data_IF_681211735330
#
_entry.id   IF_681211735330
#
_cell.length_a   1.000
_cell.length_b   1.000
_cell.length_c   1.000
_cell.angle_alpha   90.00
_cell.angle_beta   90.00
_cell.angle_gamma   90.00
#
_symmetry.space_group_name_H-M   'P 1'
#
loop_
_entity.id
_entity.type
_entity.pdbx_description
1 polymer ?
#
# COMPACT_ATOMS: atom_id res chain seq x y z
N UNK A 1 -8.33 28.00 7.00
CA UNK A 1 -8.55 27.53 8.17
C UNK A 1 -10.01 26.72 7.91
N UNK A 2 -10.09 25.34 7.30
CA UNK A 2 -11.18 24.77 7.63
C UNK A 2 -11.00 23.63 7.93
N UNK A 3 -10.96 23.44 9.30
CA UNK A 3 -10.47 22.16 10.06
C UNK A 3 -11.76 21.00 9.61
N UNK A 4 -12.00 19.97 8.83
CA UNK A 4 -12.82 19.22 8.26
C UNK A 4 -11.68 18.18 9.08
N UNK A 5 -12.47 17.58 10.19
CA UNK A 5 -12.34 16.26 10.30
C UNK A 5 -12.93 15.43 9.69
N UNK A 6 -12.30 15.00 8.49
CA UNK A 6 -13.53 14.52 7.85
C UNK A 6 -13.41 13.28 8.40
N UNK A 7 -14.23 12.97 8.56
CA UNK A 7 -15.09 11.82 9.36
C UNK A 7 -14.41 10.68 8.97
N UNK A 8 -13.56 9.70 9.67
CA UNK A 8 -13.27 8.44 9.41
C UNK A 8 -14.37 7.56 8.56
N UNK A 9 -14.63 7.51 7.51
CA UNK A 9 -15.04 6.54 6.65
C UNK A 9 -14.08 5.33 6.98
N UNK A 10 -14.30 4.26 7.78
CA UNK A 10 -13.42 3.73 8.40
C UNK A 10 -13.42 2.06 7.81
N UNK A 11 -12.28 2.26 7.38
CA UNK A 11 -11.69 1.11 6.73
C UNK A 11 -12.93 -0.07 7.34
N UNK A 12 -12.49 -0.18 8.33
CA UNK A 12 -13.54 -1.31 9.45
C UNK A 12 -14.95 -1.18 9.14
N UNK A 13 -15.63 -0.02 8.25
CA UNK A 13 -16.92 -0.48 8.11
C UNK A 13 -17.17 -1.26 6.83
N UNK A 14 -16.32 -1.50 5.86
CA UNK A 14 -16.12 -1.65 4.39
C UNK A 14 -15.97 -3.15 4.16
N UNK A 15 -14.47 -3.14 4.63
CA UNK A 15 -13.73 -4.47 4.02
C UNK A 15 -14.67 -6.00 5.10
N UNK A 16 -15.55 -5.84 6.21
CA UNK A 16 -15.89 -7.01 6.52
C UNK A 16 -17.27 -6.93 5.58
N UNK A 17 -17.88 -6.27 4.88
CA UNK A 17 -18.93 -6.25 4.09
C UNK A 17 -19.07 -7.02 2.62
N UNK A 18 -17.47 -7.03 2.35
CA UNK A 18 -17.14 -7.92 1.11
C UNK A 18 -16.58 -8.92 1.16
N UNK A 19 -15.93 -9.33 2.37
CA UNK A 19 -15.00 -10.55 2.97
C UNK A 19 -15.90 -11.96 2.93
N UNK A 20 -16.95 -12.10 3.33
CA UNK A 20 -18.13 -13.34 3.52
C UNK A 20 -18.36 -13.74 1.75
N UNK A 21 -18.56 -12.61 0.69
CA UNK A 21 -18.63 -12.84 -0.80
C UNK A 21 -17.30 -13.76 -1.28
N UNK A 22 -16.13 -12.66 -0.82
CA UNK A 22 -15.14 -13.53 -1.18
C UNK A 22 -14.35 -14.61 -0.92
N UNK A 23 -14.87 -15.15 0.55
CA UNK A 23 -14.40 -16.49 1.29
C UNK A 23 -15.28 -17.09 0.42
N UNK A 24 -16.47 -17.21 0.49
CA UNK A 24 -17.34 -17.91 -0.56
C UNK A 24 -17.02 -18.38 -1.95
N UNK A 25 -16.68 -17.30 -2.64
CA UNK A 25 -16.11 -18.05 -4.11
C UNK A 25 -14.77 -18.54 -3.96
N UNK A 26 -13.74 -18.45 -2.85
CA UNK A 26 -12.65 -18.98 -2.67
C UNK A 26 -12.79 -19.86 -2.07
N UNK A 27 -13.76 -20.74 -1.45
CA UNK A 27 -14.03 -21.68 -1.12
C UNK A 27 -15.00 -22.69 -1.90
N UNK A 28 -15.11 -21.78 -3.18
CA UNK A 28 -16.21 -22.72 -4.52
C UNK A 28 -15.05 -22.86 -5.55
N UNK A 29 -13.63 -21.99 -5.52
CA UNK A 29 -12.89 -22.34 -6.35
C UNK A 29 -11.87 -23.52 -6.01
N UNK A 30 -11.38 -23.98 -7.33
CA UNK A 30 -10.34 -25.32 -7.25
C UNK A 30 -8.84 -24.76 -7.20
N UNK A 31 -9.04 -23.65 -6.89
CA UNK A 31 -7.81 -23.23 -5.49
C UNK A 31 -7.63 -23.94 -4.41
N UNK A 32 -7.73 -25.09 -4.09
CA UNK A 32 -7.50 -25.37 -2.98
C UNK A 32 -6.67 -25.22 -1.59
N UNK A 33 -5.23 -24.60 -2.41
CA UNK A 33 -3.81 -24.45 -1.83
C UNK A 33 -4.56 -23.16 -1.12
N UNK A 34 -5.70 -21.94 -1.27
CA UNK A 34 -6.40 -20.70 -0.85
C UNK A 34 -7.71 -21.32 0.20
N UNK A 35 -7.97 -22.44 0.26
CA UNK A 35 -8.61 -22.63 1.51
C UNK A 35 -7.97 -23.05 2.98
N UNK A 36 -7.05 -22.95 3.34
CA UNK A 36 -6.01 -23.23 4.34
C UNK A 36 -6.38 -21.26 4.66
N UNK A 37 -6.14 -20.76 3.78
CA UNK A 37 -5.57 -19.26 4.09
C UNK A 37 -7.19 -18.56 4.24
N UNK A 38 -8.17 -19.03 4.13
CA UNK A 38 -9.13 -17.92 4.23
C UNK A 38 -9.37 -18.01 5.96
N UNK A 39 -9.54 -19.07 6.67
CA UNK A 39 -9.55 -18.91 8.16
C UNK A 39 -8.35 -18.56 8.80
N UNK A 40 -7.38 -17.71 8.13
CA UNK A 40 -6.40 -17.01 8.47
C UNK A 40 -6.61 -15.78 8.57
N UNK A 41 -7.28 -15.57 7.33
CA UNK A 41 -7.53 -13.98 7.01
C UNK A 41 -8.68 -13.38 7.88
N UNK A 42 -9.44 -14.42 7.87
CA UNK A 42 -10.75 -14.30 8.77
C UNK A 42 -10.61 -13.84 10.48
N UNK A 43 -9.64 -14.79 10.99
CA UNK A 43 -9.34 -14.68 12.44
C UNK A 43 -8.43 -14.05 12.53
N UNK A 44 -7.79 -13.49 12.00
CA UNK A 44 -6.09 -12.46 12.08
C UNK A 44 -6.58 -11.17 11.89
N UNK A 45 -7.35 -11.09 10.54
CA UNK A 45 -6.97 -9.83 9.57
C UNK A 45 -8.48 -8.98 9.75
N UNK A 46 -9.55 -9.98 10.08
CA UNK A 46 -10.72 -9.19 9.87
C UNK A 46 -11.11 -9.40 11.21
N UNK A 47 -11.79 -10.28 12.27
CA UNK A 47 -11.87 -10.40 13.19
C UNK A 47 -10.98 -10.76 14.18
N UNK A 48 -9.61 -10.18 14.01
CA UNK A 48 -8.67 -10.67 15.28
C UNK A 48 -8.23 -9.43 15.58
N UNK A 49 -7.16 -9.41 16.39
CA UNK A 49 -6.22 -7.71 16.71
C UNK A 49 -6.12 -7.34 15.95
N UNK A 50 -5.96 -7.72 14.75
CA UNK A 50 -5.47 -6.72 13.27
C UNK A 50 -6.54 -6.77 12.46
N UNK A 51 -7.53 -5.64 12.89
CA UNK A 51 -8.81 -6.02 12.27
C UNK A 51 -8.61 -4.90 11.09
N UNK A 52 -9.61 -4.34 10.20
CA UNK A 52 -9.61 -3.63 9.03
C UNK A 52 -9.01 -2.11 9.69
N UNK A 53 -9.80 -1.63 11.29
CA UNK A 53 -9.14 -0.30 11.31
C UNK A 53 -8.10 -0.31 11.99
N UNK A 54 -7.10 -1.54 11.87
CA UNK A 54 -5.53 -1.29 12.15
C UNK A 54 -4.88 -0.84 11.03
N UNK A 55 -5.06 -1.75 9.92
CA UNK A 55 -4.12 -1.77 8.65
C UNK A 55 -5.39 -1.42 7.64
N UNK A 56 -6.61 -0.85 7.50
CA UNK A 56 -6.93 -0.36 6.24
C UNK A 56 -6.53 1.77 6.51
N UNK A 57 -6.45 1.37 4.85
CA UNK A 57 -5.82 3.18 4.48
C UNK A 57 -6.43 3.68 3.85
N UNK A 58 -8.39 3.52 4.16
CA UNK A 58 -9.24 4.25 3.23
C UNK A 58 -9.25 5.61 2.79
N UNK A 59 -9.02 6.09 2.01
CA UNK A 59 -9.16 7.78 1.69
C UNK A 59 -8.00 8.49 1.77
N UNK A 60 -6.88 7.35 2.23
CA UNK A 60 -5.38 8.08 2.46
C UNK A 60 -4.82 7.71 1.45
N UNK A 61 -4.34 9.03 1.30
CA UNK A 61 -3.34 9.19 -0.43
C UNK A 61 -1.66 9.01 0.20
N UNK A 62 -1.28 9.38 1.61
CA UNK A 62 -0.20 9.25 2.25
C UNK A 62 -0.63 7.62 3.13
N UNK A 63 0.51 6.82 2.61
CA UNK A 63 0.67 5.88 3.85
C UNK A 63 1.96 5.82 4.78
N UNK A 64 1.68 5.94 6.14
CA UNK A 64 2.70 6.27 6.67
C UNK A 64 4.31 5.16 6.18
N UNK A 65 3.45 3.63 6.01
CA UNK A 65 4.40 2.48 5.63
C UNK A 65 5.83 2.81 4.70
N UNK A 66 4.77 3.60 3.76
CA UNK A 66 5.20 4.12 2.12
C UNK A 66 6.50 4.70 2.69
N UNK A 67 6.43 5.78 3.53
CA UNK A 67 7.15 7.30 3.48
C UNK A 67 8.55 6.32 4.78
N UNK A 68 7.94 5.53 5.73
CA UNK A 68 9.02 4.78 6.47
C UNK A 68 9.91 3.58 5.68
N UNK A 69 9.29 3.29 4.73
CA UNK A 69 9.93 2.08 3.49
C UNK A 69 11.03 2.93 2.87
N UNK A 70 10.28 4.30 2.24
CA UNK A 70 10.89 5.16 1.26
C UNK A 70 12.44 5.81 2.19
N UNK A 71 11.90 5.90 3.28
CA UNK A 71 13.07 6.50 4.64
C UNK A 71 14.32 5.45 4.62
N UNK A 72 14.08 4.46 4.62
CA UNK A 72 14.66 3.00 4.68
C UNK A 72 15.75 2.77 3.09
N UNK A 73 14.84 2.71 2.28
CA UNK A 73 15.27 2.60 0.85
C UNK A 73 16.29 3.43 0.34
N UNK A 74 16.03 4.92 0.45
CA UNK A 74 16.73 6.24 0.37
C UNK A 74 18.08 5.76 1.74
N UNK A 75 17.97 5.88 2.65
CA UNK A 75 19.19 5.76 3.71
C UNK A 75 20.03 4.50 2.65
N UNK A 76 19.87 3.45 2.75
CA UNK A 76 20.36 2.16 2.36
C UNK A 76 21.52 2.35 1.00
N UNK A 77 20.22 3.31 -0.22
CA UNK A 77 21.10 3.42 -0.93
C UNK A 77 22.23 4.73 -1.37
N UNK A 78 22.28 5.80 0.03
CA UNK A 78 23.33 6.65 0.72
C UNK A 78 24.30 5.93 0.98
N UNK A 79 24.02 4.59 1.81
CA UNK A 79 24.94 3.85 2.74
C UNK A 79 25.27 2.87 2.05
N UNK A 80 25.22 2.47 0.74
CA UNK A 80 26.03 1.20 0.05
C UNK A 80 25.61 0.29 0.85
N UNK A 81 24.41 -0.25 1.19
CA UNK A 81 24.07 -1.57 2.04
C UNK A 81 25.18 -1.92 3.46
N UNK A 82 24.45 -2.08 4.38
CA UNK A 82 25.44 -2.52 5.48
C UNK A 82 26.53 -2.32 6.41
N UNK A 83 27.19 -1.39 5.94
CA UNK A 83 28.51 -1.39 6.34
C UNK A 83 28.82 0.60 6.19
N UNK A 84 28.19 1.37 6.53
CA UNK A 84 28.77 2.79 6.93
C UNK A 84 29.60 2.76 8.15
N UNK A 85 30.56 3.88 8.19
CA UNK A 85 31.22 4.37 9.04
C UNK A 85 30.85 5.37 9.61
N UNK A 86 30.70 5.50 11.02
CA UNK A 86 29.57 5.86 11.84
C UNK A 86 29.83 7.80 11.47
N UNK A 87 30.98 8.35 11.56
CA UNK A 87 31.04 9.80 11.16
C UNK A 87 30.15 9.82 9.58
N UNK A 88 30.41 9.19 8.67
CA UNK A 88 29.26 9.40 7.31
C UNK A 88 27.63 9.15 7.46
N UNK A 89 27.19 8.09 8.57
CA UNK A 89 26.08 8.48 8.81
C UNK A 89 25.27 9.54 9.83
N UNK A 90 26.37 10.05 10.87
CA UNK A 90 25.75 10.99 11.51
C UNK A 90 25.70 12.24 10.21
N UNK A 91 26.48 12.21 9.28
CA UNK A 91 26.65 13.76 8.37
C UNK A 91 25.34 13.27 7.47
N UNK A 92 24.81 12.20 7.47
CA UNK A 92 23.63 11.86 6.47
C UNK A 92 22.38 11.86 6.54
N UNK A 93 22.49 11.40 8.42
CA UNK A 93 21.03 12.04 9.29
C UNK A 93 21.29 13.51 9.43
N UNK A 94 22.27 14.63 10.04
CA UNK A 94 22.38 15.79 9.50
C UNK A 94 21.41 16.27 8.36
N UNK A 95 22.51 16.05 7.70
CA UNK A 95 21.47 16.24 5.98
C UNK A 95 20.27 16.00 5.92
N UNK A 96 19.78 14.55 6.36
CA UNK A 96 18.30 14.65 6.30
C UNK A 96 17.20 15.11 7.53
N UNK A 97 17.83 15.47 8.83
CA UNK A 97 17.14 16.58 9.79
C UNK A 97 16.98 18.11 9.68
N UNK A 98 17.82 18.74 8.23
CA UNK A 98 17.71 19.80 7.75
C UNK A 98 16.47 19.71 6.59
N UNK A 99 16.60 18.79 5.85
CA UNK A 99 15.93 18.50 5.05
C UNK A 99 14.07 18.66 5.34
N UNK A 100 14.20 17.72 6.57
CA UNK A 100 12.32 17.53 6.90
C UNK A 100 12.09 18.45 7.38
N UNK A 101 12.81 19.85 8.00
CA UNK A 101 12.56 21.40 8.33
C UNK A 101 12.47 21.91 7.37
N UNK A 102 13.23 21.93 6.12
CA UNK A 102 12.90 22.76 5.17
C UNK A 102 11.42 22.34 4.28
N UNK A 103 11.30 21.26 4.21
CA UNK A 103 10.31 20.25 3.41
C UNK A 103 8.67 20.47 4.61
N UNK A 104 8.98 20.72 5.94
CA UNK A 104 7.52 21.39 7.01
C UNK A 104 7.25 23.02 6.20
N UNK A 105 8.61 23.53 6.56
CA UNK A 105 8.35 24.77 5.87
C UNK A 105 7.55 25.47 4.08
N UNK A 106 7.73 24.30 3.42
CA UNK A 106 7.29 23.72 2.21
C UNK A 106 5.79 23.83 2.28
N UNK A 107 5.44 22.92 3.14
CA UNK A 107 4.36 22.33 3.41
C UNK A 107 3.34 23.01 3.61
N UNK A 108 4.36 24.06 5.04
CA UNK A 108 3.29 25.57 5.62
C UNK A 108 2.85 26.01 4.56
N UNK A 109 3.57 26.90 3.68
CA UNK A 109 3.27 27.59 2.41
C UNK A 109 2.73 27.20 1.33
N UNK A 110 2.21 25.52 1.58
CA UNK A 110 0.98 25.24 0.53
C UNK A 110 1.82 24.53 -0.86
N UNK A 111 3.14 24.49 -0.10
CA UNK A 111 4.06 23.96 -2.36
C UNK A 111 4.16 22.50 -1.42
N UNK A 112 3.85 22.05 -3.05
CA UNK A 112 3.79 20.31 -3.16
C UNK A 112 5.24 20.58 -3.00
N UNK A 113 5.61 19.45 -2.02
CA UNK A 113 6.98 18.82 -2.00
C UNK A 113 7.72 17.66 -2.60
N UNK A 114 6.86 16.75 -2.84
CA UNK A 114 6.72 15.42 -3.63
C UNK A 114 6.33 15.44 -5.15
N UNK A 115 7.50 15.12 -6.06
CA UNK A 115 7.20 14.64 -7.37
C UNK A 115 6.45 13.44 -7.53
N UNK A 116 5.19 12.77 -7.31
CA UNK A 116 5.29 11.59 -7.68
C UNK A 116 5.26 11.30 -8.99
N UNK A 117 5.09 9.76 -9.59
CA UNK A 117 5.33 9.41 -10.90
C UNK A 117 4.04 9.80 -11.02
N UNK A 118 3.68 10.15 -12.97
CA UNK A 118 2.74 10.19 -13.87
C UNK A 118 1.90 8.87 -13.65
N UNK A 119 2.14 7.58 -13.66
CA UNK A 119 1.54 6.41 -13.31
C UNK A 119 1.06 6.58 -12.11
N UNK A 120 1.60 6.89 -10.81
CA UNK A 120 1.12 6.78 -9.31
C UNK A 120 0.23 7.39 -9.69
N UNK A 121 0.18 8.64 -9.75
CA UNK A 121 -1.04 9.80 -10.06
C UNK A 121 -2.21 9.19 -10.58
N UNK A 122 -1.51 8.71 -11.87
CA UNK A 122 -3.25 8.27 -12.21
C UNK A 122 -3.83 7.05 -11.52
N UNK A 123 -3.11 6.03 -11.14
CA UNK A 123 -3.79 5.37 -10.27
C UNK A 123 -4.27 5.49 -8.92
N UNK A 124 -3.70 6.71 -8.25
CA UNK A 124 -4.35 7.23 -7.07
C UNK A 124 -5.37 7.79 -7.91
N UNK A 125 -5.59 8.63 -8.57
CA UNK A 125 -6.57 9.56 -8.99
C UNK A 125 -8.07 8.57 -9.32
N UNK A 126 -7.95 7.26 -9.61
CA UNK A 126 -8.40 6.65 -9.94
C UNK A 126 -8.87 5.48 -9.01
N UNK A 127 -8.49 5.52 -7.90
CA UNK A 127 -8.98 4.78 -6.42
C UNK A 127 -9.56 5.89 -5.84
N UNK A 128 -9.19 7.28 -5.64
CA UNK A 128 -10.24 8.37 -5.32
C UNK A 128 -11.36 8.29 -5.96
N UNK A 129 -11.54 8.17 -7.34
CA UNK A 129 -13.02 8.26 -7.99
C UNK A 129 -13.57 6.93 -7.45
N UNK A 130 -13.45 6.12 -7.20
CA UNK A 130 -13.96 4.81 -6.71
C UNK A 130 -14.23 4.98 -5.55
N UNK A 131 -13.72 5.63 -4.89
CA UNK A 131 -13.78 5.98 -3.87
C UNK A 131 -15.00 7.09 -3.09
N UNK A 132 -14.74 8.07 -4.45
CA UNK A 132 -16.25 8.63 -4.10
C UNK A 132 -17.45 8.31 -4.69
N UNK A 133 -17.38 7.43 -5.57
CA UNK A 133 -18.63 6.56 -5.72
C UNK A 133 -18.91 5.68 -5.02
N UNK A 134 -18.06 4.71 -3.96
CA UNK A 134 -18.80 4.17 -3.19
C UNK A 134 -19.47 5.10 -1.63
N UNK A 135 -18.60 6.17 -1.36
CA UNK A 135 -19.00 7.15 -0.67
C UNK A 135 -20.28 7.51 -1.05
N UNK A 136 -20.74 7.87 -2.47
CA UNK A 136 -21.86 8.24 -2.70
C UNK A 136 -23.33 7.19 -3.34
N UNK A 137 -22.73 5.69 -2.74
CA UNK A 137 -23.78 4.52 -2.85
C UNK A 137 -24.07 4.23 -4.60
N UNK A 138 -23.08 4.66 -5.35
CA UNK A 138 -22.87 4.56 -6.78
C UNK A 138 -22.70 3.11 -7.14
N UNK A 139 -21.58 2.72 -6.21
CA UNK A 139 -20.87 1.25 -6.66
C UNK A 139 -20.66 0.74 -4.87
N UNK A 140 -20.83 -0.65 -5.57
CA UNK A 140 -20.79 -1.89 -3.94
C UNK A 140 -19.17 -1.47 -3.74
N UNK A 141 -19.02 -1.93 -2.22
CA UNK A 141 -17.47 -2.54 -2.18
C UNK A 141 -16.84 -3.47 -2.73
N UNK A 142 -17.57 -4.27 -3.01
CA UNK A 142 -17.14 -5.60 -3.41
C UNK A 142 -16.56 -5.13 -5.38
N UNK A 143 -17.29 -4.25 -5.72
CA UNK A 143 -16.51 -3.67 -7.39
C UNK A 143 -15.70 -2.64 -7.09
N UNK A 144 -15.45 -1.64 -5.89
CA UNK A 144 -14.46 -1.03 -5.84
C UNK A 144 -13.21 -2.28 -5.42
N UNK A 145 -12.84 -3.52 -4.79
CA UNK A 145 -11.70 -4.06 -3.97
C UNK A 145 -11.69 -4.96 -5.73
N UNK A 146 -12.45 -5.17 -6.84
CA UNK A 146 -12.41 -5.46 -7.74
C UNK A 146 -11.34 -4.80 -8.81
N UNK A 147 -11.85 -3.39 -8.90
CA UNK A 147 -11.45 -2.72 -9.55
C UNK A 147 -10.13 -2.20 -8.91
N UNK A 148 -9.78 -1.80 -8.13
CA UNK A 148 -8.53 -1.69 -6.72
C UNK A 148 -7.59 -2.97 -7.46
N UNK A 149 -8.02 -4.14 -6.87
CA UNK A 149 -6.93 -4.92 -6.95
C UNK A 149 -6.66 -5.08 -8.73
N UNK A 150 -7.39 -4.33 -9.77
CA UNK A 150 -6.43 -4.35 -11.24
C UNK A 150 -6.01 -3.50 -11.35
N UNK A 151 -5.67 -2.29 -10.70
CA UNK A 151 -4.69 -1.43 -10.47
C UNK A 151 -3.36 -1.20 -9.98
N UNK A 152 -3.64 -2.63 -8.98
CA UNK A 152 -1.98 -2.81 -8.05
C UNK A 152 -1.56 -4.10 -9.11
N UNK A 153 -1.77 -4.78 -9.37
CA UNK A 153 -1.32 -5.62 -10.43
C UNK A 153 -0.53 -5.34 -11.27
N UNK A 154 0.42 -5.34 -11.33
CA UNK A 154 1.09 -5.17 -12.75
C UNK A 154 1.32 -6.32 -13.50
N UNK A 155 0.19 -6.93 -14.52
CA UNK A 155 0.35 -8.04 -15.58
C UNK A 155 1.90 -8.44 -15.83
N UNK A 156 2.59 -7.30 -16.02
CA UNK A 156 4.41 -7.32 -15.85
C UNK A 156 5.04 -8.16 -14.80
N UNK A 157 4.70 -7.97 -13.89
CA UNK A 157 5.50 -8.24 -12.60
C UNK A 157 5.56 -9.76 -12.57
N UNK A 158 4.33 -10.67 -12.59
CA UNK A 158 4.15 -12.08 -11.96
C UNK A 158 4.50 -13.14 -13.41
N UNK A 159 5.16 -12.21 -14.73
CA UNK A 159 5.39 -12.92 -16.18
C UNK A 159 7.17 -12.93 -15.73
N UNK A 160 7.64 -11.88 -15.07
CA UNK A 160 8.93 -11.66 -15.13
C UNK A 160 10.05 -12.33 -13.97
N UNK A 161 8.58 -12.75 -12.79
CA UNK A 161 9.32 -13.65 -11.82
C UNK A 161 8.94 -14.90 -11.80
N UNK A 162 8.17 -15.45 -13.05
CA UNK A 162 8.65 -16.87 -13.18
C UNK A 162 9.24 -17.05 -14.38
N UNK A 163 10.03 -15.93 -15.45
CA UNK A 163 10.54 -16.55 -16.34
C UNK A 163 12.59 -16.11 -15.75
N UNK A 164 12.27 -15.50 -14.79
CA UNK A 164 13.72 -15.49 -13.60
C UNK A 164 13.58 -16.88 -12.91
N UNK A 165 12.78 -17.88 -12.50
CA UNK A 165 12.73 -18.67 -11.57
C UNK A 165 12.85 -20.30 -12.61
N UNK A 166 12.25 -20.20 -13.89
CA UNK A 166 12.53 -20.89 -14.67
C UNK A 166 14.36 -21.19 -15.14
N UNK A 167 14.55 -20.22 -15.00
CA UNK A 167 16.58 -20.21 -15.26
C UNK A 167 16.71 -21.05 -14.22
N UNK A 168 16.70 -20.85 -13.13
CA UNK A 168 17.65 -21.57 -11.63
C UNK A 168 17.06 -23.16 -11.87
N UNK A 169 16.15 -23.54 -12.40
CA UNK A 169 15.51 -25.35 -12.64
C UNK A 169 16.63 -25.77 -14.11
N UNK A 170 17.44 -25.15 -14.34
CA UNK A 170 17.84 -25.99 -15.52
C UNK A 170 19.37 -26.26 -15.83
N UNK A 171 20.00 -25.82 -14.45
CA UNK A 171 21.21 -26.18 -14.61
C UNK A 171 21.54 -27.53 -13.30
N UNK A 172 21.23 -28.26 -13.65
CA UNK A 172 21.16 -29.21 -12.60
C UNK A 172 21.52 -30.78 -13.11
N UNK A 173 21.59 -31.23 -14.40
CA UNK A 173 22.40 -32.35 -15.19
C UNK A 173 23.69 -32.24 -15.86
#
# INVERSE_FOLDING_TARGET
MSSVYVSSIDTAEHVPLFFPELKRRLLESELTKLHDLVPYIENTWINGMWNPSNWGHFNQAIRTNNDVEGFHNKMNHICQQANVEFSTLVKELHKEAVFIHTTAVHVFRGQTTRKRKPAQVACQDQLESLWEQLSNKKIDAFRVVKKAAGLITPQEYWEAEEESRADLDDDDH
#
